data_IF_617356497456
#
_entry.id   IF_617356497456
#
_cell.length_a   1.000
_cell.length_b   1.000
_cell.length_c   1.000
_cell.angle_alpha   90.00
_cell.angle_beta   90.00
_cell.angle_gamma   90.00
#
_symmetry.space_group_name_H-M   'P 1'
#
loop_
_entity.id
_entity.type
_entity.pdbx_description
1 polymer ?
#
# COMPACT_ATOMS: atom_id res chain seq x y z
N UNK A 1 -8.26 51.68 -19.74
CA UNK A 1 -7.28 50.79 -19.47
C UNK A 1 -8.02 49.21 -18.24
N UNK A 2 -8.40 48.69 -18.24
CA UNK A 2 -9.04 47.73 -16.92
C UNK A 2 -7.54 46.80 -16.40
N UNK A 3 -7.00 47.46 -16.05
CA UNK A 3 -6.01 46.18 -14.86
C UNK A 3 -6.72 45.05 -14.83
N UNK A 4 -6.37 44.17 -15.30
CA UNK A 4 -7.16 42.80 -15.49
C UNK A 4 -6.13 42.10 -14.16
N UNK A 5 -7.09 42.05 -13.16
CA UNK A 5 -6.31 41.87 -11.97
C UNK A 5 -6.13 40.12 -12.06
N UNK A 6 -4.53 39.91 -11.74
CA UNK A 6 -4.21 38.91 -11.70
C UNK A 6 -2.95 38.57 -12.93
N UNK A 7 -1.77 38.61 -12.62
CA UNK A 7 -0.79 39.15 -13.90
C UNK A 7 -0.92 37.68 -14.86
N UNK A 8 0.64 37.68 -15.21
CA UNK A 8 0.91 36.75 -17.00
C UNK A 8 0.14 35.13 -16.30
N UNK A 9 0.41 34.99 -15.28
CA UNK A 9 -0.23 33.90 -14.55
C UNK A 9 -1.00 32.92 -15.29
N UNK A 10 -2.54 33.81 -15.63
CA UNK A 10 -3.86 33.82 -15.42
C UNK A 10 -3.67 33.30 -16.81
N UNK A 11 -2.50 33.38 -17.85
CA UNK A 11 -2.67 33.55 -19.41
C UNK A 11 -1.86 32.86 -19.87
N UNK A 12 -1.01 32.17 -19.29
CA UNK A 12 -0.01 30.69 -19.14
C UNK A 12 -0.44 29.80 -19.97
N UNK A 13 -1.89 29.52 -19.34
CA UNK A 13 -2.63 28.20 -20.41
C UNK A 13 -2.99 28.22 -21.75
N UNK A 14 -2.96 29.45 -22.34
CA UNK A 14 -3.43 30.17 -23.49
C UNK A 14 -2.12 29.46 -24.51
N UNK A 15 -1.46 29.88 -23.80
CA UNK A 15 0.15 29.02 -24.44
C UNK A 15 0.97 28.01 -24.88
N UNK A 16 -0.19 26.79 -24.28
CA UNK A 16 0.19 25.58 -24.43
C UNK A 16 0.11 25.27 -25.53
N UNK A 17 0.60 24.21 -26.38
CA UNK A 17 0.39 23.91 -27.73
C UNK A 17 -0.07 24.88 -29.17
N UNK A 18 0.30 26.24 -28.49
CA UNK A 18 -0.36 27.38 -29.52
C UNK A 18 0.56 27.77 -30.61
N UNK A 19 0.37 27.44 -31.58
CA UNK A 19 0.81 27.97 -32.72
C UNK A 19 1.36 29.39 -32.96
N UNK A 20 0.58 30.47 -32.47
CA UNK A 20 0.44 31.66 -32.84
C UNK A 20 1.98 32.80 -31.90
N UNK A 21 2.34 31.96 -30.90
CA UNK A 21 3.02 32.58 -29.85
C UNK A 21 4.15 32.06 -30.07
N UNK A 22 3.89 30.64 -30.23
CA UNK A 22 5.56 29.59 -30.33
C UNK A 22 6.44 30.27 -31.22
N UNK A 23 7.91 30.19 -31.15
CA UNK A 23 9.19 30.43 -30.98
C UNK A 23 10.00 29.34 -31.56
N UNK A 24 9.54 27.91 -31.47
CA UNK A 24 9.92 26.83 -31.04
C UNK A 24 8.50 25.82 -31.91
N UNK A 25 8.74 24.67 -32.90
CA UNK A 25 8.39 23.67 -32.91
C UNK A 25 9.02 22.53 -32.65
N UNK A 26 8.55 21.44 -31.74
CA UNK A 26 8.94 20.32 -31.57
C UNK A 26 8.30 19.13 -32.22
N UNK A 27 8.96 18.51 -33.24
CA UNK A 27 8.88 17.32 -33.79
C UNK A 27 9.26 16.08 -32.85
N UNK A 28 7.57 15.02 -32.97
CA UNK A 28 8.15 13.83 -32.17
C UNK A 28 7.35 13.03 -32.74
N UNK A 29 7.49 11.60 -32.31
CA UNK A 29 6.77 10.42 -32.68
C UNK A 29 5.32 10.24 -32.81
N UNK A 30 4.64 10.25 -33.44
CA UNK A 30 3.61 10.11 -33.75
C UNK A 30 3.00 8.66 -33.09
N UNK A 31 2.23 8.55 -31.87
CA UNK A 31 1.92 7.32 -30.96
C UNK A 31 0.33 7.43 -31.12
N UNK A 32 -0.27 7.79 -31.74
CA UNK A 32 -1.95 7.76 -32.21
C UNK A 32 -2.11 6.32 -32.70
N UNK A 33 -2.75 5.62 -32.03
CA UNK A 33 -3.12 4.56 -33.22
C UNK A 33 -2.12 3.20 -33.37
N UNK A 34 -2.05 2.34 -33.88
CA UNK A 34 -1.26 1.05 -34.28
C UNK A 34 -0.82 0.83 -36.09
N UNK A 35 -0.98 2.09 -36.56
CA UNK A 35 -0.25 2.30 -37.78
C UNK A 35 0.15 3.61 -37.67
N UNK A 36 1.11 4.26 -36.98
CA UNK A 36 1.64 5.72 -36.87
C UNK A 36 3.10 5.48 -37.40
N UNK A 37 3.49 4.25 -37.48
CA UNK A 37 5.15 3.91 -37.73
C UNK A 37 5.91 5.36 -38.81
N UNK A 38 6.67 5.76 -37.93
CA UNK A 38 7.08 6.48 -38.88
C UNK A 38 6.37 7.95 -39.44
N UNK A 39 5.39 8.08 -38.98
CA UNK A 39 5.26 9.26 -38.66
C UNK A 39 5.08 10.52 -37.57
N UNK A 40 5.03 11.79 -37.78
CA UNK A 40 5.49 12.32 -36.69
C UNK A 40 4.20 13.70 -36.50
N UNK A 41 4.33 14.13 -35.15
CA UNK A 41 3.38 15.02 -34.64
C UNK A 41 4.27 16.46 -34.13
N UNK A 42 3.70 17.39 -34.39
CA UNK A 42 4.55 18.47 -33.88
C UNK A 42 4.12 19.33 -31.99
N UNK A 43 5.07 19.80 -31.76
CA UNK A 43 4.32 20.49 -30.20
C UNK A 43 4.75 21.53 -30.36
N UNK A 44 3.96 22.92 -30.63
CA UNK A 44 4.20 24.45 -30.52
C UNK A 44 4.65 25.01 -29.13
N UNK A 45 5.93 25.17 -28.87
CA UNK A 45 6.26 25.78 -27.71
C UNK A 45 7.11 26.86 -27.21
N UNK A 46 7.50 27.33 -26.37
CA UNK A 46 7.91 28.22 -26.27
C UNK A 46 9.38 28.35 -25.58
N UNK A 47 10.21 28.75 -26.16
CA UNK A 47 11.90 28.23 -25.97
C UNK A 47 12.20 29.09 -24.44
N UNK A 48 12.04 30.38 -24.20
CA UNK A 48 12.18 30.55 -22.68
C UNK A 48 11.44 29.54 -21.51
N UNK A 49 10.18 29.41 -21.98
CA UNK A 49 9.74 28.56 -20.66
C UNK A 49 10.72 27.10 -20.76
N UNK A 50 10.48 26.44 -22.51
CA UNK A 50 11.27 25.19 -22.24
C UNK A 50 12.62 25.34 -21.07
N UNK A 51 13.56 26.20 -21.81
CA UNK A 51 14.78 26.32 -21.33
C UNK A 51 14.65 26.55 -19.82
N UNK A 52 13.48 27.30 -19.33
CA UNK A 52 13.54 27.83 -17.68
C UNK A 52 12.88 26.50 -17.07
N UNK A 53 12.36 25.78 -17.77
CA UNK A 53 12.45 24.36 -16.82
C UNK A 53 13.07 22.92 -17.05
N UNK A 54 14.01 23.24 -17.70
CA UNK A 54 15.34 22.20 -19.01
C UNK A 54 16.30 22.42 -18.89
N UNK A 55 17.21 21.66 -18.08
CA UNK A 55 18.72 22.09 -19.01
C UNK A 55 19.41 21.88 -20.28
N UNK A 56 18.41 20.74 -20.24
CA UNK A 56 18.52 20.12 -21.55
C UNK A 56 18.14 21.16 -22.80
N UNK A 57 16.82 21.57 -22.94
CA UNK A 57 15.95 22.56 -23.60
C UNK A 57 17.17 23.91 -23.29
N UNK A 58 17.58 24.15 -22.50
CA UNK A 58 18.33 25.38 -21.91
C UNK A 58 19.79 25.68 -23.02
N UNK A 59 20.32 24.67 -22.71
CA UNK A 59 21.64 24.27 -23.66
C UNK A 59 21.54 24.13 -24.79
N UNK A 60 20.38 23.33 -25.33
CA UNK A 60 20.24 23.21 -26.52
C UNK A 60 19.60 24.58 -27.55
N UNK A 61 18.54 25.50 -27.12
CA UNK A 61 18.53 26.45 -27.67
C UNK A 61 18.82 27.40 -27.22
N UNK A 62 19.92 27.96 -26.15
CA UNK A 62 20.74 28.90 -25.81
C UNK A 62 21.71 29.09 -25.78
N UNK A 63 22.65 27.68 -26.19
CA UNK A 63 23.84 27.17 -26.30
C UNK A 63 24.47 27.03 -27.32
N UNK A 64 25.19 26.72 -27.86
CA UNK A 64 25.81 26.87 -29.17
C UNK A 64 25.70 25.50 -30.31
N UNK A 65 24.67 24.88 -29.95
CA UNK A 65 24.19 23.87 -30.81
C UNK A 65 23.61 24.75 -32.14
N UNK A 66 23.34 23.32 -32.97
CA UNK A 66 22.73 24.41 -34.53
C UNK A 66 21.41 24.11 -33.80
N UNK A 67 20.41 23.92 -33.38
CA UNK A 67 19.16 23.73 -32.76
C UNK A 67 19.30 25.92 -32.14
N UNK A 68 19.67 25.78 -31.99
CA UNK A 68 19.66 27.11 -31.10
C UNK A 68 19.54 28.53 -32.30
N UNK A 69 19.37 28.11 -33.45
CA UNK A 69 19.06 29.23 -34.48
C UNK A 69 18.05 28.45 -34.94
N UNK A 70 17.49 27.12 -34.92
CA UNK A 70 16.44 26.54 -35.78
C UNK A 70 15.34 26.89 -35.43
N UNK A 71 13.74 27.27 -36.01
CA UNK A 71 12.61 27.25 -35.72
C UNK A 71 12.13 25.20 -35.25
N UNK A 72 12.76 24.83 -35.87
CA UNK A 72 11.97 23.31 -35.64
C UNK A 72 13.11 22.89 -35.09
N UNK A 73 12.81 21.89 -33.88
CA UNK A 73 13.56 20.82 -33.74
C UNK A 73 13.26 19.30 -33.58
N UNK A 74 13.77 18.33 -33.88
CA UNK A 74 13.33 16.96 -33.76
C UNK A 74 14.02 15.74 -32.66
N UNK A 75 12.86 15.73 -31.26
CA UNK A 75 13.16 14.58 -30.76
C UNK A 75 13.13 12.96 -30.93
N UNK A 76 13.71 12.15 -31.68
CA UNK A 76 13.83 11.19 -32.12
C UNK A 76 13.55 9.97 -30.50
N UNK A 77 12.73 9.03 -31.32
CA UNK A 77 12.30 8.31 -29.89
C UNK A 77 11.24 8.61 -28.95
N UNK A 78 10.71 10.09 -28.90
CA UNK A 78 9.85 9.94 -28.32
C UNK A 78 8.19 10.71 -28.53
N UNK A 79 7.65 9.94 -28.08
CA UNK A 79 6.37 9.62 -28.26
C UNK A 79 5.63 11.41 -28.04
N UNK A 80 4.55 11.53 -28.70
CA UNK A 80 4.04 12.38 -28.98
C UNK A 80 2.87 12.77 -27.02
N UNK A 81 2.51 11.79 -27.23
CA UNK A 81 1.42 11.56 -25.91
C UNK A 81 1.89 11.94 -24.79
N UNK A 82 3.29 11.37 -24.61
CA UNK A 82 4.04 11.57 -23.44
C UNK A 82 4.68 12.69 -23.27
N UNK A 83 4.98 13.30 -24.77
CA UNK A 83 6.00 14.66 -24.19
C UNK A 83 4.96 16.06 -24.08
N UNK A 84 3.50 15.44 -24.23
CA UNK A 84 2.35 16.63 -24.35
C UNK A 84 2.13 16.75 -23.11
N UNK A 85 2.05 15.37 -22.55
CA UNK A 85 1.74 14.90 -20.51
C UNK A 85 2.70 15.67 -19.58
N UNK A 86 4.29 15.96 -20.05
CA UNK A 86 4.92 16.80 -19.47
C UNK A 86 5.10 18.04 -19.59
N UNK A 87 4.74 18.49 -20.59
CA UNK A 87 4.21 20.02 -21.02
C UNK A 87 2.57 20.11 -20.58
N UNK A 88 1.89 19.95 -20.04
CA UNK A 88 1.31 20.16 -19.03
C UNK A 88 1.29 20.28 -17.38
N UNK A 89 2.73 19.62 -17.06
CA UNK A 89 3.34 20.14 -16.03
C UNK A 89 4.05 21.13 -15.86
N UNK A 90 4.40 21.40 -16.85
CA UNK A 90 5.33 22.79 -17.46
C UNK A 90 4.44 24.00 -18.05
N UNK A 91 3.46 24.18 -18.27
CA UNK A 91 2.95 25.35 -18.70
C UNK A 91 1.25 24.98 -17.61
N UNK A 92 0.82 24.18 -17.03
CA UNK A 92 -0.70 24.52 -16.86
C UNK A 92 -0.40 24.17 -15.30
N UNK A 93 0.82 23.70 -15.08
CA UNK A 93 0.79 23.33 -13.54
C UNK A 93 -0.25 21.88 -13.45
N UNK A 94 -0.47 21.50 -13.74
CA UNK A 94 -1.12 20.31 -14.03
C UNK A 94 -0.83 19.19 -12.95
N UNK A 95 -1.36 18.30 -12.06
CA UNK A 95 -0.36 17.18 -11.38
C UNK A 95 -0.13 16.15 -12.30
N UNK A 96 0.45 15.48 -12.14
CA UNK A 96 0.85 13.97 -12.62
C UNK A 96 -0.02 13.26 -13.58
N UNK A 97 -0.18 12.16 -14.50
CA UNK A 97 -1.28 11.53 -14.64
C UNK A 97 -2.15 11.13 -13.96
N UNK A 98 -3.10 11.49 -13.95
CA UNK A 98 -4.59 11.04 -12.72
C UNK A 98 -4.70 9.25 -13.35
N UNK A 99 -4.24 8.63 -12.85
CA UNK A 99 -4.07 7.15 -12.35
C UNK A 99 -3.54 6.81 -13.96
N UNK A 100 -2.54 6.80 -14.09
CA UNK A 100 -1.73 5.72 -14.78
C UNK A 100 -1.73 3.91 -14.77
N UNK A 101 -1.15 2.96 -15.27
CA UNK A 101 -0.42 2.15 -14.98
C UNK A 101 1.20 1.81 -14.67
N UNK A 102 1.97 1.40 -13.93
CA UNK A 102 2.88 1.77 -13.69
C UNK A 102 4.07 1.74 -14.85
N UNK A 103 3.40 1.11 -15.74
CA UNK A 103 4.55 1.55 -17.06
C UNK A 103 4.15 3.21 -17.95
N UNK A 104 3.04 3.76 -17.45
CA UNK A 104 2.87 5.03 -18.09
C UNK A 104 3.50 6.03 -17.24
N UNK A 105 3.50 5.86 -15.97
CA UNK A 105 4.51 6.28 -15.13
C UNK A 105 6.10 6.46 -14.98
N UNK A 106 6.55 5.26 -15.35
CA UNK A 106 7.76 4.97 -15.80
C UNK A 106 8.12 5.32 -16.78
N UNK A 107 7.47 6.02 -18.56
CA UNK A 107 7.53 6.41 -19.27
C UNK A 107 7.37 8.07 -19.30
N UNK A 108 6.62 8.19 -18.43
CA UNK A 108 6.68 9.91 -18.30
C UNK A 108 7.88 10.60 -17.41
N UNK A 109 8.14 9.19 -16.38
CA UNK A 109 9.31 10.26 -15.36
C UNK A 109 10.80 9.60 -16.40
N UNK A 110 10.84 8.79 -16.97
CA UNK A 110 11.83 8.73 -17.53
C UNK A 110 12.15 9.85 -18.74
N UNK A 111 11.20 10.58 -19.39
CA UNK A 111 11.14 11.48 -20.24
C UNK A 111 11.21 12.86 -19.61
N UNK A 112 11.04 13.10 -18.33
CA UNK A 112 11.43 13.91 -17.54
C UNK A 112 13.08 14.19 -17.15
N UNK A 113 13.36 13.01 -16.74
CA UNK A 113 14.96 12.82 -16.71
C UNK A 113 15.71 12.77 -17.62
N UNK A 114 15.27 12.28 -18.79
CA UNK A 114 16.03 12.65 -20.17
C UNK A 114 15.83 14.45 -20.64
N UNK A 115 15.06 14.68 -20.48
CA UNK A 115 14.60 16.47 -20.50
C UNK A 115 15.51 17.04 -19.49
N UNK A 116 16.57 16.70 -18.60
CA UNK A 116 16.95 17.40 -17.56
C UNK A 116 15.92 18.09 -16.51
N UNK A 117 14.46 17.87 -16.10
CA UNK A 117 13.82 18.20 -15.20
C UNK A 117 13.42 17.90 -14.11
N UNK A 118 14.30 17.02 -13.52
CA UNK A 118 14.20 15.84 -12.34
C UNK A 118 14.01 16.60 -10.84
N UNK A 119 15.19 17.89 -11.39
CA UNK A 119 15.78 18.66 -9.92
C UNK A 119 14.55 19.57 -9.52
N UNK A 120 13.73 19.74 -10.81
CA UNK A 120 12.29 20.49 -10.50
C UNK A 120 10.67 20.24 -10.13
N UNK A 121 10.89 18.78 -10.54
CA UNK A 121 9.88 18.08 -10.36
C UNK A 121 9.66 16.76 -9.40
N UNK A 122 11.25 16.18 -9.13
CA UNK A 122 11.18 15.32 -8.10
C UNK A 122 10.32 15.25 -7.11
N UNK A 123 10.37 16.40 -6.23
CA UNK A 123 9.36 16.39 -5.27
C UNK A 123 8.10 16.32 -5.04
N UNK A 124 7.79 16.76 -6.35
CA UNK A 124 6.37 17.14 -6.23
C UNK A 124 6.27 15.47 -6.91
N UNK A 125 6.64 15.26 -7.65
CA UNK A 125 6.22 13.68 -8.41
C UNK A 125 6.65 12.74 -6.96
N UNK A 126 7.61 12.84 -5.96
CA UNK A 126 7.46 11.78 -4.86
C UNK A 126 6.11 11.78 -4.50
N UNK A 127 5.70 13.11 -3.95
CA UNK A 127 4.74 13.53 -3.25
C UNK A 127 3.71 12.56 -3.83
N UNK A 128 3.08 12.74 -5.13
CA UNK A 128 2.49 12.39 -6.08
C UNK A 128 2.43 10.61 -5.97
N UNK A 129 3.44 10.18 -5.94
CA UNK A 129 3.75 8.61 -6.36
C UNK A 129 3.37 8.51 -4.98
N UNK A 130 3.76 8.85 -3.76
CA UNK A 130 3.54 8.61 -2.21
C UNK A 130 1.72 8.39 -2.14
N UNK A 131 1.21 9.38 -2.48
CA UNK A 131 -0.43 9.12 -2.40
C UNK A 131 -0.92 8.25 -3.21
N UNK A 132 -0.13 7.95 -4.53
CA UNK A 132 -0.91 7.18 -5.64
C UNK A 132 -0.57 5.90 -5.21
N UNK A 133 0.85 5.16 -4.16
CA UNK A 133 0.93 4.20 -3.85
C UNK A 133 -0.20 3.54 -2.40
N UNK A 134 -1.03 4.77 -1.94
CA UNK A 134 -2.10 4.93 -0.54
C UNK A 134 -3.49 4.91 -1.88
N UNK A 135 -3.59 5.30 -3.27
CA UNK A 135 -4.84 4.96 -3.27
C UNK A 135 -5.61 4.79 -4.65
N UNK A 136 -4.04 3.94 -5.41
CA UNK A 136 -4.06 3.25 -6.62
C UNK A 136 -4.16 2.06 -6.63
N UNK A 137 -5.20 1.04 -6.56
CA UNK A 137 -4.48 -0.46 -6.48
C UNK A 137 -3.69 -1.09 -7.33
N UNK A 138 -3.52 -0.77 -8.32
CA UNK A 138 -2.84 -1.26 -9.71
C UNK A 138 -1.14 -0.76 -8.90
N UNK A 139 -1.48 0.41 -8.65
CA UNK A 139 0.80 0.46 -8.14
C UNK A 139 0.90 0.06 -6.74
N UNK A 140 -0.38 -0.02 -6.01
CA UNK A 140 -0.38 -0.44 -4.68
C UNK A 140 0.02 -2.58 -4.69
N UNK A 141 -0.04 -2.67 -5.64
CA UNK A 141 -0.16 -4.40 -6.12
C UNK A 141 1.34 -4.37 -6.68
N UNK A 142 2.00 -3.39 -6.97
CA UNK A 142 3.17 -3.03 -8.04
C UNK A 142 4.22 -2.79 -6.76
N UNK A 143 4.08 -2.59 -5.48
CA UNK A 143 4.92 -1.65 -4.19
C UNK A 143 6.08 -2.36 -4.65
N UNK A 144 6.41 -3.42 -4.62
CA UNK A 144 8.29 -4.04 -4.97
C UNK A 144 8.94 -3.50 -6.00
N UNK A 145 8.20 -3.15 -7.37
CA UNK A 145 8.83 -2.68 -8.33
C UNK A 145 8.95 -1.17 -8.01
N UNK A 146 7.37 -0.37 -7.99
CA UNK A 146 7.83 0.83 -7.33
C UNK A 146 8.89 1.25 -6.17
N UNK A 147 9.39 0.30 -5.10
CA UNK A 147 10.25 0.68 -4.27
C UNK A 147 11.87 0.50 -4.89
N UNK A 148 12.11 -0.71 -5.96
CA UNK A 148 13.21 -0.87 -6.98
C UNK A 148 13.27 0.55 -7.70
N UNK A 149 12.11 1.54 -8.61
CA UNK A 149 12.15 2.25 -9.26
C UNK A 149 12.54 3.43 -7.98
N UNK A 150 12.07 3.53 -6.84
CA UNK A 150 12.34 4.54 -5.96
C UNK A 150 13.96 4.93 -5.56
N UNK A 151 14.39 3.99 -5.54
CA UNK A 151 16.24 4.07 -5.92
C UNK A 151 16.82 4.36 -6.77
N UNK A 152 16.01 3.97 -8.22
CA UNK A 152 16.89 4.07 -9.74
C UNK A 152 16.80 5.95 -9.75
N UNK A 153 15.35 5.97 -9.15
CA UNK A 153 15.20 7.55 -9.33
C UNK A 153 15.74 8.80 -8.22
N UNK A 154 16.01 8.25 -6.98
CA UNK A 154 16.97 8.14 -5.48
C UNK A 154 15.99 9.24 -4.97
N UNK A 155 14.80 8.85 -5.18
CA UNK A 155 13.42 9.41 -4.34
C UNK A 155 13.58 8.84 -2.70
N UNK A 156 14.26 9.64 -1.46
CA UNK A 156 13.66 9.12 -0.74
C UNK A 156 13.13 8.79 0.54
N UNK A 157 12.02 10.24 0.00
CA UNK A 157 10.76 10.03 1.24
C UNK A 157 9.88 8.85 0.03
N UNK A 158 10.16 8.43 -0.98
CA UNK A 158 9.25 7.36 -1.74
C UNK A 158 9.88 6.16 -1.26
N UNK A 159 10.95 5.94 -1.11
CA UNK A 159 11.80 4.88 -0.86
C UNK A 159 11.02 4.11 0.55
N UNK A 160 11.43 5.61 1.92
CA UNK A 160 11.36 4.96 3.07
C UNK A 160 9.39 4.72 3.22
N UNK A 161 8.64 5.04 2.60
CA UNK A 161 7.18 5.41 2.49
C UNK A 161 7.14 3.57 2.02
N UNK A 162 7.50 3.36 0.64
CA UNK A 162 7.58 2.20 0.34
C UNK A 162 8.03 0.94 1.12
N UNK A 163 9.54 1.30 1.52
CA UNK A 163 10.01 -0.08 2.62
C UNK A 163 8.98 0.06 4.35
N UNK A 164 8.01 0.99 4.24
CA UNK A 164 7.42 1.26 5.72
C UNK A 164 6.07 0.15 5.18
N UNK A 165 5.89 0.20 4.57
CA UNK A 165 4.39 -0.37 4.23
C UNK A 165 4.96 -1.91 3.43
N UNK A 166 5.95 -2.44 3.24
CA UNK A 166 6.66 -3.91 3.00
C UNK A 166 7.10 -4.68 4.37
N UNK A 167 7.27 -3.26 5.28
CA UNK A 167 7.95 -3.92 6.36
C UNK A 167 6.61 -4.42 7.24
N UNK A 168 5.52 -3.83 7.14
CA UNK A 168 4.29 -3.95 7.64
C UNK A 168 3.76 -5.34 7.81
N UNK A 169 3.54 -5.81 6.56
CA UNK A 169 3.19 -7.49 5.63
C UNK A 169 4.12 -8.06 4.74
N UNK A 170 5.26 -7.61 5.69
CA UNK A 170 6.33 -8.53 4.69
C UNK A 170 6.28 -9.59 4.81
N UNK A 171 5.46 -11.00 5.17
CA UNK A 171 5.40 -12.14 5.07
C UNK A 171 4.79 -12.12 3.75
N UNK A 172 3.55 -11.60 3.36
CA UNK A 172 3.26 -11.18 1.85
C UNK A 172 4.30 -11.14 0.59
N UNK A 173 5.10 -10.44 1.29
CA UNK A 173 6.01 -9.73 -0.32
C UNK A 173 7.61 -10.55 -0.44
N UNK A 174 7.67 -11.34 0.42
CA UNK A 174 9.05 -12.07 0.51
C UNK A 174 8.64 -12.88 -0.21
N UNK A 175 7.79 -13.35 -0.91
CA UNK A 175 7.45 -15.08 -1.80
C UNK A 175 7.20 -14.76 -3.39
N UNK A 176 7.33 -13.34 -3.30
CA UNK A 176 7.31 -12.73 -4.91
C UNK A 176 7.91 -12.59 -5.57
N UNK A 177 8.04 -12.93 -7.36
CA UNK A 177 9.63 -12.92 -8.12
C UNK A 177 9.93 -11.90 -8.15
N UNK A 178 8.95 -10.79 -7.93
CA UNK A 178 9.43 -9.16 -7.45
C UNK A 178 10.52 -8.92 -6.59
N UNK A 179 10.36 -9.70 -5.67
CA UNK A 179 11.37 -9.63 -4.47
C UNK A 179 12.80 -9.74 -5.00
N UNK A 180 12.84 -10.61 -5.26
CA UNK A 180 14.67 -11.20 -6.15
C UNK A 180 15.04 -10.07 -6.92
N UNK A 181 14.25 -9.11 -7.72
CA UNK A 181 14.77 -8.22 -8.65
C UNK A 181 14.81 -7.00 -7.90
N UNK A 182 14.78 -6.68 -6.77
CA UNK A 182 14.93 -5.73 -5.99
C UNK A 182 16.99 -5.28 -6.00
N UNK A 183 17.01 -3.90 -5.97
CA UNK A 183 18.17 -3.81 -5.61
C UNK A 183 19.11 -3.85 -4.22
N UNK A 184 20.18 -3.92 -4.71
CA UNK A 184 21.00 -4.49 -3.31
C UNK A 184 20.34 -3.64 -2.00
N UNK A 185 21.06 -2.36 -2.54
CA UNK A 185 20.23 -1.13 -1.25
C UNK A 185 18.90 -0.89 -0.80
N UNK A 186 17.84 -1.49 -1.97
CA UNK A 186 16.77 -1.84 -0.75
C UNK A 186 16.56 -3.00 0.14
N UNK A 187 17.05 -4.12 -0.26
CA UNK A 187 17.24 -4.95 0.57
C UNK A 187 18.31 -4.53 2.03
N UNK A 188 19.17 -3.77 1.84
CA UNK A 188 20.41 -3.11 3.05
C UNK A 188 19.40 -2.55 3.81
N UNK A 189 18.34 -1.49 3.31
CA UNK A 189 17.00 -0.86 3.81
C UNK A 189 16.39 -1.65 4.13
N UNK A 190 15.47 -2.83 3.86
CA UNK A 190 14.83 -3.40 4.53
C UNK A 190 15.06 -4.46 5.81
N UNK A 191 16.95 -4.74 5.36
CA UNK A 191 17.16 -5.65 6.95
C UNK A 191 17.39 -4.37 7.77
N UNK A 192 17.93 -3.32 7.75
CA UNK A 192 17.67 -2.23 8.49
C UNK A 192 16.77 -1.29 9.32
N UNK A 193 15.18 -2.04 8.72
CA UNK A 193 14.18 -1.67 9.63
C UNK A 193 14.17 -2.74 10.40
N UNK A 194 13.07 -1.91 11.48
CA UNK A 194 12.23 -2.74 12.41
C UNK A 194 10.83 -1.95 12.86
N UNK A 195 10.15 -2.60 12.93
CA UNK A 195 9.54 -3.69 12.88
C UNK A 195 9.53 -4.53 11.23
N UNK A 196 9.74 -5.23 11.13
CA UNK A 196 9.36 -6.37 9.72
C UNK A 196 8.48 -7.76 10.45
N UNK A 197 7.17 -7.62 9.70
CA UNK A 197 6.18 -8.76 9.95
C UNK A 197 6.09 -10.07 9.24
N UNK A 198 6.87 -10.52 9.45
CA UNK A 198 7.60 -11.93 9.02
C UNK A 198 8.32 -12.69 10.05
N UNK A 199 8.63 -14.10 9.88
CA UNK A 199 9.39 -15.03 10.44
C UNK A 199 10.44 -14.41 10.07
N UNK A 200 12.10 -15.24 10.74
CA UNK A 200 13.53 -15.12 10.66
C UNK A 200 13.39 -16.34 9.27
N UNK A 201 12.40 -17.24 9.33
CA UNK A 201 12.64 -18.67 8.34
C UNK A 201 12.23 -18.05 7.05
N UNK A 202 11.32 -16.93 6.64
CA UNK A 202 10.54 -16.83 5.71
C UNK A 202 11.58 -15.51 5.53
N UNK A 203 12.08 -14.23 6.15
CA UNK A 203 13.22 -13.52 5.35
C UNK A 203 14.82 -13.97 5.43
N UNK A 204 14.95 -15.07 5.75
CA UNK A 204 16.00 -16.05 5.12
C UNK A 204 15.54 -16.53 4.07
N UNK A 205 14.65 -16.74 3.88
CA UNK A 205 14.51 -17.93 2.77
C UNK A 205 14.33 -17.20 1.61
N UNK A 206 13.66 -16.01 1.44
CA UNK A 206 13.96 -14.62 0.48
C UNK A 206 15.14 -13.80 0.28
N UNK A 207 15.98 -13.78 1.29
CA UNK A 207 17.36 -13.27 1.17
C UNK A 207 18.36 -14.48 1.04
N UNK A 208 18.19 -15.97 1.00
CA UNK A 208 18.87 -16.88 0.19
C UNK A 208 18.41 -16.89 -1.43
N UNK A 209 16.92 -16.88 -1.50
CA UNK A 209 16.54 -16.51 -3.32
C UNK A 209 17.41 -15.61 -3.57
N UNK A 210 17.30 -14.27 -3.32
CA UNK A 210 17.74 -13.08 -4.09
C UNK A 210 19.43 -13.30 -3.83
N UNK A 211 19.85 -13.95 -3.20
CA UNK A 211 21.26 -13.83 -3.28
C UNK A 211 21.98 -15.12 -4.46
N UNK A 212 21.10 -16.08 -4.57
CA UNK A 212 21.27 -17.07 -5.37
C UNK A 212 20.67 -16.63 -7.22
N UNK A 213 19.87 -15.78 -7.25
CA UNK A 213 19.34 -14.84 -8.35
C UNK A 213 20.49 -14.09 -8.53
N UNK A 214 21.03 -13.44 -7.88
CA UNK A 214 22.40 -12.61 -8.09
C UNK A 214 23.52 -13.42 -8.04
N UNK A 215 24.18 -13.97 -7.91
CA UNK A 215 25.28 -15.14 -7.49
C UNK A 215 26.73 -14.86 -8.47
N UNK A 216 25.85 -14.84 -9.79
CA UNK A 216 27.06 -14.14 -10.39
C UNK A 216 27.53 -12.75 -10.26
N UNK A 217 26.74 -11.98 -10.07
CA UNK A 217 27.09 -10.49 -9.75
C UNK A 217 27.41 -10.11 -8.43
N UNK A 218 27.14 -10.52 -7.07
CA UNK A 218 27.90 -9.84 -5.87
C UNK A 218 28.97 -10.80 -5.65
N UNK A 219 29.47 -9.83 -4.76
CA UNK A 219 30.88 -10.44 -3.86
C UNK A 219 30.09 -11.15 -2.88
N UNK A 220 31.49 -12.34 -1.84
CA UNK A 220 30.95 -13.26 -1.40
C UNK A 220 30.48 -12.34 0.17
N UNK A 221 31.36 -10.87 0.41
CA UNK A 221 31.35 -10.37 1.30
C UNK A 221 29.54 -9.82 1.24
N UNK A 222 29.08 -9.54 0.74
CA UNK A 222 27.70 -8.93 0.84
C UNK A 222 26.70 -9.93 0.96
N UNK A 223 27.11 -11.22 0.34
CA UNK A 223 26.00 -13.04 0.66
C UNK A 223 26.34 -12.56 2.11
N UNK A 224 27.34 -12.69 2.59
CA UNK A 224 27.89 -12.83 4.13
C UNK A 224 27.45 -11.61 5.00
N UNK A 225 27.61 -10.63 4.73
CA UNK A 225 26.47 -9.35 4.76
C UNK A 225 25.31 -9.46 5.49
N UNK A 226 24.67 -10.09 4.12
CA UNK A 226 23.06 -9.78 4.29
C UNK A 226 22.63 -10.97 5.47
N UNK A 227 23.17 -11.99 4.60
CA UNK A 227 22.85 -13.40 6.31
C UNK A 227 23.46 -12.84 7.49
N UNK A 228 24.81 -12.27 8.15
CA UNK A 228 24.45 -11.78 9.46
C UNK A 228 23.91 -10.78 9.38
N UNK A 229 23.15 -10.16 9.22
CA UNK A 229 21.98 -8.80 9.04
C UNK A 229 20.62 -9.94 9.78
N UNK A 230 20.13 -10.72 8.64
CA UNK A 230 19.19 -11.94 8.93
C UNK A 230 19.27 -12.39 10.34
N UNK A 231 20.68 -12.77 10.43
CA UNK A 231 20.91 -13.91 11.49
C UNK A 231 20.37 -13.11 13.30
N UNK A 232 20.69 -11.61 13.43
CA UNK A 232 20.61 -10.88 14.21
C UNK A 232 19.38 -10.72 14.71
N UNK A 233 18.29 -11.38 13.80
CA UNK A 233 16.59 -11.33 14.09
C UNK A 233 16.34 -12.17 15.17
N UNK A 234 15.33 -12.26 15.92
CA UNK A 234 14.70 -13.14 17.02
C UNK A 234 13.99 -13.88 15.39
N UNK A 235 13.07 -15.31 16.43
CA UNK A 235 11.94 -16.09 15.59
C UNK A 235 11.00 -15.03 15.06
N UNK A 236 10.36 -13.68 15.10
CA UNK A 236 9.74 -13.05 14.70
C UNK A 236 11.25 -11.80 14.14
N UNK A 237 10.63 -11.30 13.16
CA UNK A 237 11.88 -10.00 12.70
C UNK A 237 11.44 -8.98 13.52
N UNK A 238 10.94 -8.91 14.85
CA UNK A 238 10.59 -7.58 15.61
C UNK A 238 10.61 -8.67 17.20
N UNK A 239 10.30 -7.52 18.37
CA UNK A 239 10.23 -8.12 19.73
C UNK A 239 8.52 -8.20 19.62
N UNK A 240 7.93 -8.78 18.97
CA UNK A 240 6.42 -9.13 19.20
C UNK A 240 6.16 -9.52 20.61
N UNK A 241 5.01 -9.61 20.99
CA UNK A 241 4.73 -10.27 22.27
C UNK A 241 3.83 -11.56 21.50
N UNK A 242 3.78 -12.45 21.59
CA UNK A 242 2.91 -13.67 21.79
C UNK A 242 2.23 -14.42 22.61
N UNK A 243 0.87 -14.39 22.45
CA UNK A 243 0.35 -14.68 23.63
C UNK A 243 -0.58 -16.10 23.43
N UNK A 244 -0.51 -16.76 24.03
CA UNK A 244 -1.43 -18.59 23.59
C UNK A 244 -2.61 -18.56 24.16
N UNK A 245 -3.66 -18.64 23.23
CA UNK A 245 -5.28 -18.64 23.68
C UNK A 245 -5.17 -20.35 24.26
N UNK A 246 -5.94 -19.98 25.50
CA UNK A 246 -5.92 -21.15 25.94
C UNK A 246 -7.88 -21.76 25.84
N UNK A 247 -7.69 -22.97 25.52
CA UNK A 247 -9.50 -23.29 25.70
C UNK A 247 -10.08 -23.35 27.13
N UNK A 248 -11.46 -22.25 26.62
CA UNK A 248 -11.88 -22.43 28.32
C UNK A 248 -12.37 -24.04 28.01
N UNK A 249 -12.91 -25.08 29.11
CA UNK A 249 -13.42 -26.25 29.06
C UNK A 249 -14.41 -26.53 28.76
N UNK A 250 -15.56 -25.18 28.38
CA UNK A 250 -16.41 -25.70 28.34
C UNK A 250 -17.03 -25.21 26.55
N UNK A 251 -16.22 -25.25 25.64
CA UNK A 251 -16.94 -24.48 24.21
C UNK A 251 -17.55 -25.62 23.61
N UNK A 252 -18.86 -25.86 23.01
CA UNK A 252 -19.80 -26.13 22.32
C UNK A 252 -18.54 -26.92 21.22
N UNK A 253 -18.92 -28.49 20.54
CA UNK A 253 -18.52 -29.24 19.57
C UNK A 253 -19.16 -28.31 18.81
N UNK A 254 -18.20 -28.01 17.71
CA UNK A 254 -18.22 -27.21 16.10
C UNK A 254 -19.90 -27.17 15.45
N UNK A 255 -20.32 -26.98 15.33
CA UNK A 255 -22.09 -26.58 15.03
C UNK A 255 -22.36 -27.06 13.72
N UNK A 256 -21.30 -27.38 12.89
CA UNK A 256 -21.01 -28.00 11.74
C UNK A 256 -19.83 -28.46 11.00
N UNK A 257 -19.39 -29.63 11.57
CA UNK A 257 -18.81 -30.68 11.11
C UNK A 257 -19.80 -31.84 10.18
N UNK A 258 -20.00 -31.61 8.43
CA UNK A 258 -20.35 -32.93 8.38
C UNK A 258 -19.27 -34.24 8.77
N UNK A 259 -20.04 -35.33 9.08
CA UNK A 259 -19.62 -36.43 9.44
C UNK A 259 -19.18 -36.77 8.24
N UNK A 260 -17.61 -37.21 8.01
CA UNK A 260 -17.33 -38.20 7.12
C UNK A 260 -17.92 -39.53 6.90
N UNK A 261 -17.98 -40.13 5.83
CA UNK A 261 -18.67 -41.66 6.12
C UNK A 261 -17.49 -42.39 5.85
N UNK A 262 -18.15 -43.78 6.65
CA UNK A 262 -16.45 -44.66 6.88
C UNK A 262 -16.01 -45.33 5.78
N UNK A 263 -16.31 -44.82 4.39
CA UNK A 263 -15.63 -46.35 3.47
C UNK A 263 -14.56 -45.27 2.58
N UNK A 264 -13.55 -46.45 2.66
CA UNK A 264 -12.62 -45.79 1.83
C UNK A 264 -12.89 -45.19 0.33
N UNK A 265 -13.74 -45.88 -0.26
CA UNK A 265 -13.97 -46.05 -1.71
C UNK A 265 -14.47 -44.46 -2.41
N UNK A 266 -15.44 -43.45 -0.73
CA UNK A 266 -15.75 -42.41 -1.38
C UNK A 266 -14.92 -41.25 -1.04
N UNK A 267 -13.46 -42.13 -0.99
CA UNK A 267 -12.38 -40.54 -0.65
C UNK A 267 -11.67 -40.36 -1.85
N UNK A 268 -11.82 -40.92 -2.92
CA UNK A 268 -10.82 -40.52 -4.25
C UNK A 268 -12.03 -39.85 -4.92
N UNK A 269 -12.87 -40.05 -4.70
CA UNK A 269 -14.87 -39.08 -5.58
C UNK A 269 -14.38 -37.39 -4.63
N UNK A 270 -13.83 -37.48 -3.10
CA UNK A 270 -14.07 -36.68 -2.24
C UNK A 270 -12.70 -35.69 -2.62
N UNK A 271 -11.73 -36.12 -3.30
CA UNK A 271 -10.51 -35.57 -3.46
C UNK A 271 -10.59 -35.03 -4.95
N UNK A 272 -11.55 -34.70 -5.56
CA UNK A 272 -11.93 -34.34 -6.87
C UNK A 272 -12.75 -33.00 -6.36
N UNK A 273 -13.30 -32.83 -5.35
CA UNK A 273 -14.11 -31.45 -4.89
C UNK A 273 -13.30 -30.92 -3.87
N UNK A 274 -13.68 -29.73 -3.96
CA UNK A 274 -13.37 -28.54 -3.16
C UNK A 274 -14.27 -28.64 -1.47
N UNK A 275 -13.71 -29.20 -0.59
CA UNK A 275 -14.83 -28.66 0.52
C UNK A 275 -14.89 -27.54 1.60
N UNK A 276 -15.61 -26.91 1.63
CA UNK A 276 -15.21 -25.66 2.38
C UNK A 276 -15.77 -26.16 3.95
N UNK A 277 -14.61 -25.69 4.43
CA UNK A 277 -14.46 -25.83 6.06
C UNK A 277 -14.70 -24.58 6.65
N UNK A 278 -15.98 -24.14 7.57
CA UNK A 278 -15.81 -22.53 7.77
C UNK A 278 -16.05 -22.94 9.91
N UNK A 279 -14.55 -21.84 10.08
CA UNK A 279 -14.59 -22.45 12.29
C UNK A 279 -14.98 -20.75 12.22
N UNK A 280 -15.81 -20.75 13.54
CA UNK A 280 -15.96 -18.89 13.47
C UNK A 280 -15.48 -19.23 15.27
N UNK A 281 -14.27 -18.43 15.72
CA UNK A 281 -13.92 -18.12 16.99
C UNK A 281 -14.44 -16.79 17.29
N UNK A 282 -14.59 -16.13 18.92
CA UNK A 282 -14.56 -15.13 19.40
C UNK A 282 -13.36 -14.79 20.45
N UNK A 283 -13.01 -13.57 20.66
CA UNK A 283 -12.20 -13.12 21.52
C UNK A 283 -12.45 -12.05 22.18
N UNK A 284 -12.41 -11.73 23.01
CA UNK A 284 -12.33 -10.16 23.95
C UNK A 284 -10.78 -9.87 24.49
N UNK A 285 -10.47 -8.71 24.01
CA UNK A 285 -9.49 -7.83 24.45
C UNK A 285 -9.51 -7.27 25.64
N UNK A 286 -8.91 -7.58 27.22
CA UNK A 286 -8.92 -7.48 28.18
C UNK A 286 -7.91 -6.30 28.59
N UNK A 287 -7.13 -5.77 27.97
CA UNK A 287 -6.18 -5.14 27.43
C UNK A 287 -5.72 -4.41 26.32
N UNK A 288 -5.77 -3.07 26.50
CA UNK A 288 -5.38 -2.24 25.13
C UNK A 288 -4.28 -3.08 24.36
N UNK A 289 -4.33 -3.05 23.43
CA UNK A 289 -2.79 -3.56 22.82
C UNK A 289 -3.20 -2.83 21.38
N UNK A 290 -1.64 -3.00 20.68
CA UNK A 290 -1.81 -2.96 19.16
C UNK A 290 -1.53 -4.63 18.23
N UNK A 291 -2.78 -4.80 17.70
CA UNK A 291 -2.78 -6.36 17.00
C UNK A 291 -2.04 -6.54 15.98
N UNK A 292 -0.66 -7.06 15.56
CA UNK A 292 -0.01 -6.88 14.62
C UNK A 292 -0.11 -8.80 13.70
N UNK A 293 -0.66 -9.50 14.18
CA UNK A 293 -0.77 -10.68 13.57
C UNK A 293 -1.32 -11.73 14.51
N UNK A 294 -1.68 -13.35 14.15
CA UNK A 294 -2.37 -14.14 14.60
C UNK A 294 -1.38 -15.75 13.87
N UNK A 295 -1.41 -16.24 15.03
CA UNK A 295 -0.67 -17.55 14.61
C UNK A 295 -1.75 -19.21 14.84
N UNK A 296 -1.92 -19.39 14.00
CA UNK A 296 -2.80 -20.24 13.57
C UNK A 296 -2.12 -21.95 13.37
N UNK A 297 -2.48 -22.32 14.29
CA UNK A 297 -1.58 -24.17 14.61
C UNK A 297 -2.74 -25.04 14.03
N UNK A 298 -2.19 -25.90 12.79
CA UNK A 298 -2.83 -26.73 12.19
C UNK A 298 -2.65 -28.30 12.77
N UNK A 299 -3.52 -29.05 13.56
CA UNK A 299 -3.31 -30.50 13.30
C UNK A 299 -3.19 -31.56 12.39
N UNK A 300 -2.70 -32.17 12.35
CA UNK A 300 -2.73 -33.20 11.77
C UNK A 300 -3.77 -33.99 12.25
N UNK A 301 -5.08 -34.45 10.96
CA UNK A 301 -6.28 -35.33 11.70
C UNK A 301 -5.09 -36.95 11.56
N UNK A 302 -5.29 -37.44 12.48
CA UNK A 302 -4.28 -38.76 12.88
C UNK A 302 -5.44 -40.16 11.73
N UNK A 303 -6.71 -39.78 11.54
CA UNK A 303 -7.28 -40.82 11.08
C UNK A 303 -6.89 -40.79 9.60
N UNK A 304 -6.15 -39.44 8.86
CA UNK A 304 -5.89 -38.96 7.40
C UNK A 304 -4.55 -39.27 7.18
N UNK A 305 -3.78 -40.35 8.35
CA UNK A 305 -2.16 -39.85 8.61
C UNK A 305 -1.18 -40.51 7.02
N UNK A 306 0.01 -40.68 7.24
CA UNK A 306 0.72 -41.03 6.24
C UNK A 306 0.80 -42.42 5.81
N UNK A 307 -0.51 -43.23 6.46
CA UNK A 307 -0.67 -44.55 5.12
C UNK A 307 -1.70 -44.47 4.42
N UNK A 308 -2.22 -43.06 4.26
CA UNK A 308 -3.20 -42.90 2.84
C UNK A 308 -2.53 -41.92 1.88
N UNK A 309 -1.16 -41.13 1.84
CA UNK A 309 -0.88 -40.41 0.70
C UNK A 309 -0.55 -39.31 1.07
N UNK A 310 0.60 -38.62 1.27
CA UNK A 310 0.82 -37.09 1.69
C UNK A 310 -0.17 -36.35 0.08
N UNK A 311 -0.93 -35.62 0.37
CA UNK A 311 -1.54 -34.46 -0.19
C UNK A 311 -0.56 -33.01 -0.04
N UNK A 312 -0.09 -32.65 -1.40
CA UNK A 312 0.21 -30.42 -0.86
C UNK A 312 -0.80 -30.18 -1.53
N UNK A 313 -1.52 -29.61 -0.50
CA UNK A 313 -2.83 -28.67 -0.22
C UNK A 313 -2.82 -27.56 -0.06
N UNK A 314 -3.38 -26.85 -1.09
CA UNK A 314 -3.78 -25.37 -0.92
C UNK A 314 -4.59 -25.09 0.53
N UNK A 315 -4.28 -24.54 1.37
CA UNK A 315 -5.48 -24.07 2.25
C UNK A 315 -5.75 -22.56 1.91
N UNK A 316 -7.05 -21.97 1.74
CA UNK A 316 -7.16 -20.55 1.66
C UNK A 316 -7.60 -20.28 2.91
N UNK A 317 -7.76 -18.96 3.91
CA UNK A 317 -7.93 -18.66 4.65
C UNK A 317 -8.19 -17.70 5.05
N UNK A 318 -9.41 -17.55 4.87
CA UNK A 318 -10.75 -15.72 5.17
C UNK A 318 -10.58 -15.59 6.78
N UNK A 319 -9.83 -14.73 7.06
CA UNK A 319 -9.73 -13.93 7.88
C UNK A 319 -10.37 -12.80 8.44
N UNK A 320 -11.68 -12.65 8.60
CA UNK A 320 -12.21 -11.23 9.40
C UNK A 320 -11.94 -10.60 10.57
N UNK A 321 -11.72 -9.99 11.01
CA UNK A 321 -11.81 -8.97 12.10
C UNK A 321 -13.27 -8.11 11.88
N UNK A 322 -13.85 -8.37 13.09
CA UNK A 322 -15.44 -7.62 12.94
C UNK A 322 -14.61 -6.71 14.52
N UNK A 323 -14.88 -5.10 14.68
CA UNK A 323 -14.66 -4.56 15.83
C UNK A 323 -14.78 -2.83 15.61
N UNK A 324 -16.32 -2.76 16.83
CA UNK A 324 -17.17 -1.97 16.69
C UNK A 324 -17.49 -1.20 15.92
N UNK A 325 -17.32 -0.35 15.12
CA UNK A 325 -17.69 0.34 13.67
C UNK A 325 -17.08 0.11 12.40
N UNK A 326 -16.02 -0.26 13.00
CA UNK A 326 -15.44 -0.76 11.24
C UNK A 326 -14.89 -2.71 11.21
N UNK A 327 -15.29 -2.84 9.74
CA UNK A 327 -15.51 -4.27 9.39
C UNK A 327 -13.77 -4.68 8.80
N UNK A 328 -13.10 -4.71 9.25
CA UNK A 328 -11.70 -5.16 8.90
C UNK A 328 -11.40 -6.59 8.28
N UNK A 329 -11.62 -6.63 7.15
CA UNK A 329 -11.78 -8.05 6.27
C UNK A 329 -10.82 -8.35 5.70
N UNK A 330 -10.15 -9.04 5.92
CA UNK A 330 -8.53 -9.89 5.19
C UNK A 330 -8.95 -11.48 4.48
N UNK A 331 -8.97 -10.95 3.35
CA UNK A 331 -8.95 -13.24 2.64
C UNK A 331 -7.77 -13.35 2.41
N UNK A 332 -6.89 -14.20 3.38
CA UNK A 332 -5.74 -14.74 2.45
C UNK A 332 -5.56 -16.12 2.09
N UNK A 333 -4.89 -16.34 1.27
CA UNK A 333 -5.20 -17.56 0.69
C UNK A 333 -3.52 -18.25 1.12
N UNK A 334 -3.49 -19.19 2.07
CA UNK A 334 -1.95 -19.51 2.45
C UNK A 334 -1.76 -20.83 1.86
N UNK A 335 -0.32 -20.95 0.78
CA UNK A 335 -0.09 -22.23 0.40
C UNK A 335 0.35 -22.86 1.66
N UNK A 336 0.13 -24.41 2.09
CA UNK A 336 0.33 -25.18 3.03
C UNK A 336 0.75 -26.37 2.20
N UNK A 337 2.07 -26.91 3.14
CA UNK A 337 2.72 -28.65 2.58
C UNK A 337 2.60 -29.58 4.06
N UNK A 338 1.60 -30.08 3.90
CA UNK A 338 1.59 -31.23 4.95
C UNK A 338 2.33 -32.37 4.68
N UNK A 339 3.38 -32.38 4.24
CA UNK A 339 4.43 -33.15 4.19
C UNK A 339 5.74 -33.05 4.58
N UNK A 340 5.31 -31.75 5.48
CA UNK A 340 6.50 -31.19 6.43
C UNK A 340 6.50 -31.42 7.73
N UNK A 341 6.96 -32.26 8.36
CA UNK A 341 6.37 -32.59 9.99
C UNK A 341 6.76 -31.26 10.61
N UNK A 342 7.55 -30.07 10.12
CA UNK A 342 8.23 -29.24 11.26
C UNK A 342 7.19 -27.85 11.23
N UNK A 343 6.30 -27.87 9.66
CA UNK A 343 5.02 -26.73 9.96
C UNK A 343 3.73 -27.41 10.48
N UNK A 344 3.58 -26.52 11.27
CA UNK A 344 1.93 -27.09 12.15
C UNK A 344 1.46 -25.81 12.46
N UNK A 345 1.64 -25.08 11.94
CA UNK A 345 1.59 -23.38 12.14
C UNK A 345 1.82 -22.18 11.62
N UNK A 346 0.86 -21.65 10.66
CA UNK A 346 0.87 -20.30 9.85
C UNK A 346 0.93 -19.21 10.73
N UNK A 347 2.00 -18.31 10.45
CA UNK A 347 1.74 -16.85 10.99
C UNK A 347 1.12 -15.92 10.23
N UNK A 348 0.31 -15.24 10.38
CA UNK A 348 -0.16 -14.39 9.29
C UNK A 348 0.04 -12.80 10.26
N UNK A 349 0.31 -11.53 9.72
CA UNK A 349 0.88 -10.44 9.99
C UNK A 349 -0.59 -9.62 9.06
N UNK A 350 -0.46 -8.51 10.26
CA UNK A 350 -1.42 -7.29 9.25
C UNK A 350 -1.07 -5.75 9.71
N UNK A 351 -1.43 -4.78 8.72
CA UNK A 351 -1.47 -3.59 9.59
C UNK A 351 -1.67 -3.55 11.08
N UNK A 352 -1.26 -2.48 11.67
CA UNK A 352 -1.54 -2.35 13.01
C UNK A 352 -3.31 -2.04 13.16
N UNK A 353 -4.12 -2.78 14.40
CA UNK A 353 -5.06 -2.97 14.52
C UNK A 353 -5.00 -2.58 16.24
N UNK A 354 -4.82 -1.18 16.28
CA UNK A 354 -5.49 -0.69 18.01
C UNK A 354 -6.87 -1.37 18.44
N UNK A 355 -7.13 -2.20 19.38
CA UNK A 355 -7.90 -2.82 19.81
C UNK A 355 -8.04 -2.15 21.48
N UNK A 356 -8.99 -1.55 21.84
CA UNK A 356 -9.39 -0.93 23.29
C UNK A 356 -9.78 -2.33 23.87
N UNK A 357 -9.69 -1.44 25.38
CA UNK A 357 -10.44 -2.94 26.57
C UNK A 357 -11.59 -3.12 26.16
N UNK A 358 -11.91 -4.44 25.97
CA UNK A 358 -13.01 -5.08 25.62
C UNK A 358 -13.83 -4.83 24.26
N UNK A 359 -12.53 -4.61 23.39
CA UNK A 359 -13.05 -5.15 22.06
C UNK A 359 -12.97 -6.46 21.67
N UNK A 360 -14.31 -6.83 20.88
CA UNK A 360 -14.66 -8.33 20.50
C UNK A 360 -13.75 -8.30 18.89
N UNK A 361 -13.26 -9.30 18.88
CA UNK A 361 -12.75 -9.93 17.57
C UNK A 361 -13.07 -11.17 16.99
N UNK A 362 -14.03 -11.45 16.52
CA UNK A 362 -14.43 -12.53 15.64
C UNK A 362 -13.89 -12.97 14.35
N UNK A 363 -13.59 -13.94 14.26
CA UNK A 363 -12.33 -14.52 13.52
C UNK A 363 -12.97 -15.81 13.04
N UNK A 364 -13.05 -15.67 10.93
CA UNK A 364 -13.73 -16.88 10.41
C UNK A 364 -13.10 -17.73 9.83
N UNK A 365 -13.59 -18.84 9.42
CA UNK A 365 -12.26 -19.62 8.39
C UNK A 365 -11.54 -20.83 9.10
N UNK A 366 -10.77 -20.20 10.48
CA UNK A 366 -9.63 -21.17 11.61
C UNK A 366 -10.09 -20.69 12.74
N UNK A 367 -9.44 -21.75 13.58
CA UNK A 367 -9.14 -21.94 15.29
C UNK A 367 -8.03 -21.02 15.52
N UNK A 368 -7.78 -19.58 15.50
CA UNK A 368 -6.91 -18.99 16.66
C UNK A 368 -6.50 -19.57 17.65
N UNK A 369 -4.94 -19.74 17.63
CA UNK A 369 -4.32 -20.04 18.62
C UNK A 369 -3.49 -19.08 19.20
N UNK A 370 -2.92 -18.31 18.85
CA UNK A 370 -2.10 -17.75 19.40
C UNK A 370 -2.15 -16.07 18.76
N UNK A 371 -2.41 -14.79 19.23
CA UNK A 371 -2.39 -13.20 18.80
C UNK A 371 -0.77 -12.72 18.71
N UNK A 372 -0.68 -12.65 17.99
CA UNK A 372 0.88 -11.33 17.88
C UNK A 372 0.60 -9.87 17.92
N UNK A 373 1.12 -9.45 19.14
CA UNK A 373 0.41 -8.01 19.60
C UNK A 373 2.07 -7.15 20.15
N UNK A 374 1.90 -5.99 20.29
CA UNK A 374 3.18 -4.86 20.71
C UNK A 374 1.67 -4.33 21.87
N UNK A 375 2.44 -3.85 23.50
CA UNK A 375 2.23 -2.80 24.07
C UNK A 375 1.77 -1.90 23.72
N UNK A 376 1.35 -1.11 23.81
CA UNK A 376 1.04 0.26 23.44
C UNK A 376 1.51 1.51 24.61
N UNK A 377 2.18 2.04 24.49
CA UNK A 377 2.91 2.99 25.35
C UNK A 377 0.90 3.66 26.03
N UNK A 378 0.56 3.31 27.09
CA UNK A 378 -0.73 3.58 27.91
C UNK A 378 -0.33 4.85 28.66
N UNK A 379 -1.16 5.94 28.95
CA UNK A 379 -1.18 6.82 29.99
C UNK A 379 -0.95 6.27 30.79
N UNK A 380 0.13 6.87 32.23
CA UNK A 380 0.10 6.44 33.41
C UNK A 380 -0.65 5.39 34.49
N UNK A 381 -2.20 6.11 33.67
CA UNK A 381 -3.56 5.56 34.42
C UNK A 381 -4.16 4.32 33.58
N UNK A 382 -3.17 3.57 32.08
CA UNK A 382 -3.61 2.74 31.39
C UNK A 382 -4.96 3.06 30.53
N UNK A 383 -5.03 4.30 30.32
CA UNK A 383 -6.16 4.59 28.98
C UNK A 383 -5.46 4.88 27.62
N UNK A 384 -5.81 4.00 26.72
CA UNK A 384 -5.47 4.71 25.15
C UNK A 384 -5.75 5.53 25.09
N UNK A 385 -4.98 6.63 24.25
CA UNK A 385 -5.23 8.06 23.78
C UNK A 385 -6.16 7.86 22.78
N UNK A 386 -6.51 7.13 22.66
CA UNK A 386 -7.60 6.62 21.13
C UNK A 386 -9.18 6.63 21.69
N UNK A 387 -9.38 6.00 23.13
CA UNK A 387 -10.57 5.79 23.27
C UNK A 387 -11.27 6.95 24.23
N UNK A 388 -12.42 7.54 23.55
CA UNK A 388 -12.93 8.83 24.30
C UNK A 388 -12.74 8.95 25.63
N UNK A 389 -12.59 10.15 26.38
CA UNK A 389 -12.66 10.31 27.58
C UNK A 389 -14.28 10.14 27.98
N UNK A 390 -14.23 9.16 29.30
CA UNK A 390 -16.03 9.51 29.53
C UNK A 390 -16.10 10.47 30.24
N UNK A 391 -16.60 11.80 29.34
CA UNK A 391 -17.66 12.47 30.06
C UNK A 391 -18.57 12.36 31.26
N UNK A 392 -17.60 12.85 32.40
CA UNK A 392 -18.58 13.03 34.00
C UNK A 392 -19.99 13.15 34.00
N UNK A 393 -20.82 11.92 33.43
CA UNK A 393 -22.28 11.89 33.62
C UNK A 393 -22.36 10.89 34.42
N UNK A 394 -21.87 12.11 35.76
CA UNK A 394 -21.91 11.59 37.21
C UNK A 394 -22.50 12.86 38.37
N UNK A 395 -23.06 13.60 37.77
CA UNK A 395 -23.82 14.60 39.03
C UNK A 395 -25.38 15.30 38.14
N UNK A 396 -26.32 14.99 39.05
CA UNK A 396 -27.59 15.23 38.68
C UNK A 396 -28.58 14.24 37.85
N UNK A 397 -29.46 13.36 38.26
CA UNK A 397 -30.30 13.71 39.26
C UNK A 397 -30.87 12.43 40.15
N UNK A 398 -31.18 12.99 41.33
CA UNK A 398 -31.72 12.31 42.22
C UNK A 398 -33.07 13.06 42.80
N UNK A 399 -34.24 12.04 42.96
CA UNK A 399 -35.69 12.98 43.43
C UNK A 399 -36.26 13.38 42.40
N UNK A 400 -37.38 13.55 41.98
CA UNK A 400 -39.06 13.38 42.74
C UNK A 400 -39.92 14.38 42.01
N UNK A 401 -41.17 14.03 41.89
CA UNK A 401 -42.62 14.56 41.80
C UNK A 401 -42.76 15.83 40.50
N UNK A 402 -43.87 14.99 40.33
CA UNK A 402 -44.98 15.69 40.02
C UNK A 402 -45.81 17.03 40.41
N UNK A 403 -45.74 18.01 39.12
CA UNK A 403 -46.62 19.01 38.88
C UNK A 403 -46.78 19.72 37.81
N UNK A 404 -47.71 19.32 37.00
CA UNK A 404 -48.50 20.12 35.70
C UNK A 404 -48.57 22.15 36.22
N UNK A 405 -48.25 22.89 35.38
CA UNK A 405 -49.41 23.99 34.93
C UNK A 405 -48.45 24.90 34.38
N UNK A 406 -48.73 24.79 32.86
CA UNK A 406 -50.15 26.26 32.24
C UNK A 406 -49.07 27.64 32.06
N UNK A 407 -48.59 28.30 31.16
CA UNK A 407 -48.86 29.15 30.80
C UNK A 407 -47.68 29.63 29.64
N UNK A 408 -47.75 29.63 27.99
CA UNK A 408 -48.86 30.52 27.13
C UNK A 408 -48.03 32.04 27.18
N UNK A 409 -47.62 32.69 26.12
CA UNK A 409 -47.84 34.03 25.52
C UNK A 409 -46.48 33.73 24.45
N UNK A 410 -47.29 33.34 22.89
CA UNK A 410 -47.32 34.36 21.64
C UNK A 410 -46.52 35.54 21.78
N UNK A 411 -45.63 35.48 20.50
CA UNK A 411 -45.58 37.10 20.03
C UNK A 411 -45.76 36.67 18.66
N UNK A 412 -46.73 37.78 18.04
CA UNK A 412 -47.51 38.11 16.88
C UNK A 412 -46.19 38.85 16.00
N UNK A 413 -46.54 38.24 14.25
CA UNK A 413 -46.08 38.92 13.65
C UNK A 413 -46.16 40.85 13.36
N UNK A 414 -45.01 40.97 12.30
CA UNK A 414 -45.46 42.07 11.47
C UNK A 414 -45.86 43.32 10.74
N UNK A 415 -45.13 44.32 10.36
CA UNK A 415 -45.53 45.15 9.40
C UNK A 415 -46.51 46.10 9.77
N UNK A 416 -46.93 47.31 9.42
CA UNK A 416 -46.18 48.48 8.28
C UNK A 416 -47.25 49.65 8.69
N UNK A 417 -46.45 50.98 8.53
CA UNK A 417 -46.85 52.35 7.73
C UNK A 417 -48.24 52.95 8.22
N UNK A 418 -48.19 54.50 8.77
CA UNK A 418 -47.01 55.42 8.08
C UNK A 418 -48.33 56.76 9.17
N UNK A 419 -47.71 57.99 9.14
CA UNK A 419 -47.75 59.21 8.91
C UNK A 419 -48.69 60.16 10.39
N UNK A 420 -47.54 61.13 10.79
CA UNK A 420 -48.05 62.01 11.09
C UNK A 420 -46.38 63.19 10.91
#
# INVERSE_FOLDING_TARGET
MALIGGGFSNHVNKLFNDPELSDVAIVLDNDDGKDTTGETKTFHGHRVVLATMSDYFRSMLFGSFVEATKKEIRLPGVPYSAFVKVMEFVYLGKTFPSAGTLEEVMEFYSLVRMLLMDSKMSLYFEKWMIRQIETNESLKNEILKVFALAFEWDMLALKTKCNSNICEIANEYLAEIAFVELPLEAVRMLLGSSPISCTRVELKRAIQAWISHHESGIAADVAHELNRKVAKFGKLCHDFNVLSLCRKKNQLKPENVQSLPERPEVMEAMLETTHEYSYTSEMTILKCIALRGIKICLGANQQFGPKCGRIKSALELCFKIQWDYDNYQRNLTVLYDFTQHEQQSVTIFFPEIACCRETQIETFSTYVTHIIYLNQDFESDGRCPECPVPDDYDSYYSTSTYHDSIEEEMDTEQSEDDDE
#
